data_IF_659724231498
#
_entry.id   IF_659724231498
#
_cell.length_a   1.000
_cell.length_b   1.000
_cell.length_c   1.000
_cell.angle_alpha   90.00
_cell.angle_beta   90.00
_cell.angle_gamma   90.00
#
_symmetry.space_group_name_H-M   'P 1'
#
loop_
_entity.id
_entity.type
_entity.pdbx_description
1 polymer ?
#
# COMPACT_ATOMS: atom_id res chain seq x y z
N UNK A 1 -5.14 -9.29 -36.87
CA UNK A 1 -5.38 -10.45 -35.65
C UNK A 1 -5.62 -9.15 -34.37
N UNK A 2 -6.74 -9.20 -33.65
CA UNK A 2 -6.62 -8.36 -32.43
C UNK A 2 -5.51 -8.87 -31.25
N UNK A 3 -5.07 -8.20 -30.68
CA UNK A 3 -3.20 -8.62 -30.11
C UNK A 3 -4.08 -9.06 -28.78
N UNK A 4 -2.81 -10.05 -28.87
CA UNK A 4 -3.47 -11.11 -27.22
C UNK A 4 -3.15 -9.95 -25.95
N UNK A 5 -4.43 -10.32 -25.21
CA UNK A 5 -4.38 -9.60 -24.21
C UNK A 5 -4.25 -10.85 -23.10
N UNK A 6 -3.48 -10.60 -22.43
CA UNK A 6 -3.45 -11.87 -21.27
C UNK A 6 -4.43 -11.66 -20.19
N UNK A 7 -4.65 -13.12 -19.71
CA UNK A 7 -5.43 -13.16 -18.22
C UNK A 7 -4.95 -13.42 -17.06
N UNK A 8 -5.08 -11.90 -16.49
CA UNK A 8 -4.75 -11.89 -15.37
C UNK A 8 -5.47 -12.17 -13.71
N UNK A 9 -5.15 -12.78 -13.24
CA UNK A 9 -6.05 -12.91 -11.86
C UNK A 9 -5.02 -12.41 -11.24
N UNK A 10 -5.63 -11.82 -10.19
CA UNK A 10 -5.45 -10.72 -8.80
C UNK A 10 -6.12 -11.55 -7.56
N UNK A 11 -5.40 -12.07 -6.68
CA UNK A 11 -5.88 -12.55 -5.24
C UNK A 11 -5.36 -11.74 -4.08
N UNK A 12 -6.27 -10.90 -3.37
CA UNK A 12 -5.89 -10.12 -2.87
C UNK A 12 -6.13 -10.70 -1.15
N UNK A 13 -5.67 -10.82 -0.35
CA UNK A 13 -6.09 -11.15 1.44
C UNK A 13 -7.08 -10.03 1.77
N UNK A 14 -7.18 -8.61 1.58
CA UNK A 14 -7.92 -7.83 1.77
C UNK A 14 -7.58 -6.23 1.16
N UNK A 15 -8.80 -5.26 0.87
CA UNK A 15 -8.79 -4.32 0.40
C UNK A 15 -8.27 -3.52 1.20
N UNK A 16 -6.64 -3.12 0.99
CA UNK A 16 -5.97 -1.81 1.79
C UNK A 16 -4.99 -0.97 0.85
N UNK A 17 -4.63 0.24 1.42
CA UNK A 17 -4.02 1.66 0.68
C UNK A 17 -2.92 0.74 -0.55
N UNK A 18 -1.92 -0.53 0.04
CA UNK A 18 -1.16 -1.37 -0.55
C UNK A 18 -1.45 -1.79 -1.72
N UNK A 19 -2.35 -2.87 -1.00
CA UNK A 19 -3.67 -3.74 -2.26
C UNK A 19 -3.58 -2.97 -3.37
N UNK A 20 -4.48 -1.73 -3.00
CA UNK A 20 -5.23 -0.82 -3.92
C UNK A 20 -4.36 0.02 -4.93
N UNK A 21 -3.23 0.38 -4.33
CA UNK A 21 -2.29 1.24 -4.70
C UNK A 21 -1.33 0.39 -6.24
N UNK A 22 -0.97 -0.59 -5.46
CA UNK A 22 0.10 -1.52 -6.31
C UNK A 22 -0.47 -2.65 -7.12
N UNK A 23 -1.96 -3.10 -6.91
CA UNK A 23 -2.47 -3.81 -7.60
C UNK A 23 -3.83 -4.18 -8.51
N UNK A 24 -5.08 -2.83 -7.57
CA UNK A 24 -5.86 -2.78 -7.94
C UNK A 24 -6.11 -2.08 -8.74
N UNK A 25 -5.48 -0.08 -8.71
CA UNK A 25 -5.41 0.83 -10.30
C UNK A 25 -4.80 0.03 -11.14
N UNK A 26 -3.74 -0.17 -10.99
CA UNK A 26 -2.80 -0.58 -12.29
C UNK A 26 -3.72 -1.54 -13.12
N UNK A 27 -4.11 -2.42 -12.63
CA UNK A 27 -4.77 -3.72 -13.07
C UNK A 27 -6.43 -3.34 -13.69
N UNK A 28 -6.66 -2.69 -12.88
CA UNK A 28 -8.45 -1.55 -13.68
C UNK A 28 -7.99 -0.58 -14.73
N UNK A 29 -6.90 -0.26 -14.98
CA UNK A 29 -6.40 0.81 -16.02
C UNK A 29 -5.70 0.05 -17.38
N UNK A 30 -5.30 -0.58 -17.16
CA UNK A 30 -4.78 -1.97 -18.20
C UNK A 30 -5.71 -2.65 -18.79
N UNK A 31 -6.51 -2.95 -17.81
CA UNK A 31 -7.34 -3.71 -18.53
C UNK A 31 -8.72 -2.78 -19.23
N UNK A 32 -8.77 -1.46 -18.73
CA UNK A 32 -9.39 -0.61 -19.11
C UNK A 32 -9.36 -0.13 -20.68
N UNK A 33 -7.91 -0.37 -20.60
CA UNK A 33 -6.71 0.32 -22.26
C UNK A 33 -6.83 -1.30 -22.91
N UNK A 34 -7.56 -1.98 -22.70
CA UNK A 34 -7.39 -3.57 -23.08
C UNK A 34 -5.89 -3.77 -23.36
N UNK A 35 -5.11 -3.94 -22.52
CA UNK A 35 -3.63 -4.17 -22.72
C UNK A 35 -3.73 -5.57 -21.86
N UNK A 36 -5.01 -5.94 -20.97
CA UNK A 36 -5.19 -7.62 -19.70
C UNK A 36 -6.90 -7.67 -19.42
N UNK A 37 -6.96 -8.60 -19.42
CA UNK A 37 -7.83 -8.53 -18.86
C UNK A 37 -7.86 -9.22 -17.65
N UNK A 38 -8.48 -8.73 -16.58
CA UNK A 38 -8.26 -8.61 -15.25
C UNK A 38 -9.34 -9.06 -14.71
N UNK A 39 -9.20 -10.22 -13.89
CA UNK A 39 -10.17 -10.40 -12.59
C UNK A 39 -9.36 -10.43 -11.23
N UNK A 40 -10.20 -9.85 -10.21
CA UNK A 40 -9.80 -9.30 -8.87
C UNK A 40 -11.01 -9.76 -7.73
N UNK A 41 -10.17 -10.60 -7.37
CA UNK A 41 -10.92 -11.56 -6.31
C UNK A 41 -10.27 -11.29 -4.52
N UNK A 42 -11.15 -11.22 -3.41
CA UNK A 42 -10.72 -11.51 -2.05
C UNK A 42 -9.86 -13.21 -1.72
N UNK A 43 -8.68 -13.07 -1.38
CA UNK A 43 -8.47 -14.57 -1.18
C UNK A 43 -9.61 -15.72 -0.33
N UNK A 44 -10.52 -14.95 0.26
CA UNK A 44 -11.03 -15.77 0.90
C UNK A 44 -12.60 -15.93 0.03
N UNK A 45 -12.76 -15.86 -1.25
CA UNK A 45 -13.84 -15.47 -2.14
C UNK A 45 -13.17 -16.55 -3.20
N UNK A 46 -11.75 -16.15 -3.34
CA UNK A 46 -11.05 -17.32 -4.80
C UNK A 46 -10.82 -18.77 -4.26
N UNK A 47 -11.11 -19.31 -5.73
CA UNK A 47 -10.94 -20.58 -6.02
C UNK A 47 -10.24 -21.02 -6.95
N UNK A 48 -9.77 -21.93 -6.85
CA UNK A 48 -8.62 -22.85 -7.81
C UNK A 48 -9.14 -22.62 -9.09
N UNK A 49 -10.45 -22.63 -9.33
CA UNK A 49 -10.88 -22.20 -11.17
C UNK A 49 -10.79 -21.17 -11.20
N UNK A 50 -11.10 -20.10 -10.48
CA UNK A 50 -9.85 -18.98 -11.09
C UNK A 50 -8.63 -18.88 -11.09
N UNK A 51 -8.01 -19.44 -11.03
CA UNK A 51 -6.28 -19.87 -11.12
C UNK A 51 -6.19 -20.44 -12.93
N UNK A 52 -6.75 -21.54 -13.07
CA UNK A 52 -7.45 -22.41 -14.34
C UNK A 52 -7.30 -21.40 -15.44
N UNK A 53 -8.53 -20.54 -15.22
CA UNK A 53 -8.32 -19.25 -16.62
C UNK A 53 -7.16 -18.29 -16.74
N UNK A 54 -6.25 -18.65 -15.84
CA UNK A 54 -5.15 -17.33 -15.83
C UNK A 54 -4.48 -17.75 -16.91
N UNK A 55 -3.64 -16.49 -17.29
CA UNK A 55 -2.02 -16.53 -17.98
C UNK A 55 -1.13 -16.27 -16.90
N UNK A 56 -1.55 -15.45 -15.82
CA UNK A 56 -0.59 -15.03 -14.81
C UNK A 56 -1.49 -14.70 -13.45
N UNK A 57 -1.06 -14.93 -12.20
CA UNK A 57 -1.67 -14.97 -11.19
C UNK A 57 -0.34 -13.91 -10.15
N UNK A 58 -1.37 -13.01 -9.83
CA UNK A 58 -0.66 -11.86 -8.37
C UNK A 58 -1.24 -12.20 -7.18
N UNK A 59 -0.33 -12.19 -6.82
CA UNK A 59 -0.64 -12.36 -5.10
C UNK A 59 -0.08 -11.14 -4.29
N UNK A 60 -0.88 -10.64 -3.62
CA UNK A 60 0.00 -9.54 -2.93
C UNK A 60 -0.27 -9.46 -1.21
N UNK A 61 1.10 -9.64 -0.17
CA UNK A 61 0.98 -9.95 0.82
C UNK A 61 0.04 -11.25 1.43
N UNK A 62 -0.11 -12.23 0.69
CA UNK A 62 -0.94 -13.02 0.96
C UNK A 62 -0.12 -14.22 1.84
N UNK A 63 -0.29 -14.64 3.28
CA UNK A 63 0.50 -15.16 3.68
C UNK A 63 -0.30 -16.35 4.95
N UNK A 64 -1.42 -16.72 4.25
CA UNK A 64 -2.70 -17.65 4.94
C UNK A 64 -2.21 -18.85 5.01
N UNK A 65 -2.12 -20.25 5.93
CA UNK A 65 -1.91 -21.59 5.59
C UNK A 65 -3.39 -21.88 4.96
N UNK A 66 -4.38 -21.91 5.54
CA UNK A 66 -5.38 -22.21 5.32
C UNK A 66 -5.93 -22.25 3.87
N UNK A 67 -5.20 -21.33 2.99
CA UNK A 67 -5.34 -21.08 1.78
C UNK A 67 -4.10 -21.26 1.08
N UNK A 68 -3.31 -22.05 1.18
CA UNK A 68 -2.23 -22.80 0.56
C UNK A 68 -2.40 -23.00 -1.11
N UNK A 69 -3.40 -23.92 -1.01
CA UNK A 69 -4.14 -24.70 -2.35
C UNK A 69 -4.06 -23.45 -3.16
N UNK A 70 -4.29 -21.88 -3.36
CA UNK A 70 -3.91 -20.85 -4.65
C UNK A 70 -3.10 -21.10 -4.94
N UNK A 71 -2.16 -21.15 -4.12
CA UNK A 71 -0.46 -21.21 -4.77
C UNK A 71 0.13 -22.15 -5.21
N UNK A 72 -0.18 -23.33 -4.77
CA UNK A 72 -0.03 -24.59 -5.18
C UNK A 72 -0.77 -25.20 -6.40
N UNK A 73 -1.95 -25.05 -6.35
CA UNK A 73 -3.10 -24.80 -7.43
C UNK A 73 -1.74 -23.90 -8.86
N UNK A 74 -1.62 -22.66 -8.35
CA UNK A 74 -0.97 -21.81 -10.09
C UNK A 74 -0.26 -22.57 -10.35
N UNK A 75 1.03 -22.89 -9.47
CA UNK A 75 2.25 -23.98 -9.56
C UNK A 75 1.86 -24.89 -9.92
N UNK A 76 1.03 -25.96 -9.71
CA UNK A 76 0.85 -27.42 -10.48
C UNK A 76 0.33 -27.59 -11.50
N UNK A 77 -0.65 -25.76 -11.47
CA UNK A 77 -0.85 -25.55 -13.01
C UNK A 77 -0.16 -25.02 -14.03
N UNK A 78 1.30 -24.80 -13.75
CA UNK A 78 2.47 -24.22 -14.53
C UNK A 78 2.42 -22.85 -14.61
N UNK A 79 1.53 -22.35 -14.28
CA UNK A 79 0.78 -20.78 -14.25
C UNK A 79 1.41 -19.87 -13.30
N UNK A 80 2.52 -18.73 -14.26
CA UNK A 80 3.22 -17.76 -13.43
C UNK A 80 2.94 -17.07 -12.50
N UNK A 81 3.68 -16.60 -11.78
CA UNK A 81 2.95 -16.46 -9.89
C UNK A 81 3.56 -15.12 -10.40
N UNK A 82 3.23 -14.08 -9.82
CA UNK A 82 3.69 -12.60 -9.12
C UNK A 82 3.46 -12.47 -7.80
N UNK A 83 4.09 -12.25 -7.01
CA UNK A 83 3.86 -12.34 -5.89
C UNK A 83 4.49 -10.90 -5.16
N UNK A 84 3.61 -9.50 -4.98
CA UNK A 84 3.89 -8.42 -4.03
C UNK A 84 3.95 -8.25 -2.84
N UNK A 85 4.99 -8.04 -2.43
CA UNK A 85 5.56 -7.27 -1.06
C UNK A 85 6.17 -6.06 -0.96
N UNK A 86 5.41 -5.52 -0.17
CA UNK A 86 6.08 -3.72 0.57
C UNK A 86 6.18 -3.81 1.98
N UNK A 87 6.13 -4.66 2.85
CA UNK A 87 6.75 -4.94 3.66
C UNK A 87 7.51 -6.25 4.25
N UNK A 88 8.33 -6.32 5.05
CA UNK A 88 9.04 -7.10 5.62
C UNK A 88 8.58 -7.98 6.77
N UNK A 89 7.64 -8.56 6.67
CA UNK A 89 7.16 -9.25 7.54
C UNK A 89 7.95 -10.11 8.49
N UNK A 90 8.94 -11.04 8.11
CA UNK A 90 10.14 -11.58 8.78
C UNK A 90 10.61 -10.69 10.04
N UNK A 91 10.57 -9.16 10.08
CA UNK A 91 10.88 -8.57 10.72
C UNK A 91 10.13 -7.30 11.70
N UNK A 92 8.29 -8.04 11.57
CA UNK A 92 7.59 -7.23 12.04
C UNK A 92 7.66 -7.46 13.55
N UNK A 93 8.06 -6.23 13.97
CA UNK A 93 7.79 -6.13 15.65
C UNK A 93 6.63 -7.18 16.34
N UNK A 94 7.18 -8.51 17.17
CA UNK A 94 6.58 -8.74 18.14
C UNK A 94 5.19 -8.48 18.67
N UNK A 95 5.71 -7.48 19.46
CA UNK A 95 4.87 -6.68 20.10
C UNK A 95 3.55 -5.63 19.06
N UNK A 96 3.52 -5.09 17.93
CA UNK A 96 2.96 -4.79 17.09
C UNK A 96 1.74 -5.56 16.90
N UNK A 97 0.68 -4.49 16.68
CA UNK A 97 -0.72 -5.43 15.97
C UNK A 97 -0.09 -6.27 14.63
N UNK A 98 0.42 -6.05 13.93
CA UNK A 98 1.00 -6.49 12.95
C UNK A 98 1.90 -7.95 13.10
N UNK A 99 3.01 -7.74 13.73
CA UNK A 99 3.82 -9.22 14.15
C UNK A 99 2.49 -9.94 14.96
N UNK A 100 1.55 -9.37 15.80
CA UNK A 100 0.54 -10.41 15.80
C UNK A 100 -0.17 -11.41 15.26
N UNK A 101 -0.72 -10.35 13.57
CA UNK A 101 -1.36 -10.93 13.04
C UNK A 101 -0.47 -11.58 11.63
N UNK A 102 0.57 -11.46 11.87
CA UNK A 102 1.41 -11.74 10.27
C UNK A 102 3.36 -12.36 10.90
N UNK A 103 3.14 -12.75 11.55
CA UNK A 103 4.67 -12.98 12.29
C UNK A 103 4.33 -14.51 12.93
N UNK A 104 3.62 -15.13 12.87
CA UNK A 104 3.28 -16.70 13.70
C UNK A 104 4.00 -17.54 12.84
N UNK A 105 4.38 -18.56 13.30
CA UNK A 105 5.55 -19.30 12.31
C UNK A 105 4.76 -20.28 10.79
N UNK A 106 3.56 -20.50 10.98
CA UNK A 106 2.70 -21.28 9.84
C UNK A 106 2.86 -20.13 9.20
N UNK A 107 2.75 -18.68 9.27
CA UNK A 107 2.35 -17.60 8.26
C UNK A 107 3.88 -17.26 7.87
N UNK A 108 4.99 -17.11 8.61
CA UNK A 108 6.08 -17.06 8.09
C UNK A 108 6.76 -18.30 7.00
N UNK A 109 6.21 -19.33 7.48
CA UNK A 109 6.32 -20.77 6.69
C UNK A 109 6.07 -20.13 4.75
N UNK A 110 4.56 -19.89 5.42
CA UNK A 110 3.47 -19.95 3.99
C UNK A 110 4.45 -18.51 3.40
N UNK A 111 4.38 -17.40 4.10
CA UNK A 111 5.20 -16.41 3.11
C UNK A 111 6.67 -16.92 2.41
N UNK A 112 7.58 -18.03 3.26
CA UNK A 112 8.66 -18.19 2.18
C UNK A 112 8.17 -19.06 1.40
N UNK A 113 7.01 -20.11 1.14
CA UNK A 113 6.74 -20.50 0.23
C UNK A 113 5.99 -19.82 -1.21
N UNK A 114 5.26 -18.51 -0.60
CA UNK A 114 4.82 -17.93 -1.67
C UNK A 114 6.37 -16.78 -2.53
N UNK A 115 7.60 -16.77 -1.50
CA UNK A 115 8.75 -16.04 -2.04
C UNK A 115 9.19 -17.30 -3.22
N UNK A 116 9.67 -18.39 -2.56
CA UNK A 116 10.29 -19.18 -3.47
C UNK A 116 9.76 -19.29 -4.31
N UNK A 117 8.53 -19.97 -4.52
CA UNK A 117 8.16 -20.53 -5.75
C UNK A 117 7.29 -19.05 -6.54
N UNK A 118 7.66 -17.79 -6.47
CA UNK A 118 6.95 -16.90 -7.13
C UNK A 118 7.88 -16.93 -8.68
N UNK A 119 7.63 -16.85 -9.75
CA UNK A 119 7.99 -16.23 -10.83
C UNK A 119 8.90 -15.27 -11.00
N UNK A 120 8.22 -14.06 -10.41
CA UNK A 120 9.07 -12.71 -10.08
C UNK A 120 8.47 -12.47 -8.58
N UNK A 121 9.03 -11.73 -7.63
CA UNK A 121 8.90 -11.16 -6.42
C UNK A 121 9.60 -9.78 -6.91
N UNK A 122 7.99 -9.03 -6.43
CA UNK A 122 7.99 -7.36 -6.73
C UNK A 122 7.97 -6.96 -5.21
N UNK A 123 9.36 -6.11 -4.64
CA UNK A 123 9.88 -5.27 -3.83
C UNK A 123 9.83 -4.05 -4.13
N UNK A 124 9.61 -2.95 -2.66
CA UNK A 124 9.77 -1.51 -3.02
C UNK A 124 11.05 -0.76 -2.27
N UNK A 125 11.72 -1.54 -1.42
CA UNK A 125 13.26 -1.14 -1.02
C UNK A 125 14.52 -1.87 -1.08
N UNK A 126 15.37 -1.03 -1.15
CA UNK A 126 16.47 -2.41 -1.04
C UNK A 126 16.89 -3.66 0.31
N UNK A 127 16.08 -3.03 1.68
CA UNK A 127 16.57 -4.04 2.10
C UNK A 127 15.91 -4.89 2.35
N UNK A 128 14.67 -5.06 1.22
CA UNK A 128 12.89 -6.09 1.60
C UNK A 128 13.95 -6.73 -0.28
N UNK A 129 14.33 -6.12 -0.87
CA UNK A 129 15.25 -6.66 -2.26
C UNK A 129 16.37 -7.76 -1.37
N UNK A 130 16.76 -7.16 -0.79
CA UNK A 130 18.04 -8.40 -0.06
C UNK A 130 17.33 -9.44 0.68
N UNK A 131 16.38 -9.13 1.28
CA UNK A 131 15.74 -10.29 2.31
C UNK A 131 15.06 -11.21 1.03
N UNK A 132 14.15 -10.55 0.43
CA UNK A 132 13.31 -11.54 -0.68
C UNK A 132 14.64 -12.18 -1.44
N UNK A 133 15.34 -11.61 -1.93
CA UNK A 133 16.89 -12.49 -3.27
C UNK A 133 17.52 -13.45 -2.34
N UNK A 134 17.59 -13.47 -1.02
CA UNK A 134 18.07 -15.01 -0.30
C UNK A 134 16.91 -15.90 -0.39
N UNK A 135 15.58 -15.97 -1.22
CA UNK A 135 14.85 -16.97 -1.26
C UNK A 135 14.49 -16.96 -2.66
N UNK A 136 14.73 -15.95 -3.21
CA UNK A 136 13.93 -16.22 -5.25
C UNK A 136 15.37 -15.35 -5.56
N UNK A 137 15.78 -15.38 -6.70
CA UNK A 137 16.65 -15.43 -7.72
C UNK A 137 16.17 -14.35 -8.61
N UNK A 138 14.80 -14.37 -8.70
CA UNK A 138 14.15 -13.17 -9.46
C UNK A 138 13.29 -12.18 -8.72
N UNK A 139 13.71 -11.52 -8.31
CA UNK A 139 13.56 -10.22 -7.64
C UNK A 139 13.64 -8.89 -8.06
N UNK A 140 12.90 -7.90 -8.03
CA UNK A 140 12.47 -6.74 -9.26
C UNK A 140 12.06 -5.90 -7.66
N UNK A 141 12.88 -4.94 -7.82
CA UNK A 141 12.68 -3.88 -6.79
C UNK A 141 11.62 -2.34 -8.00
N UNK A 142 11.02 -1.83 -7.42
CA UNK A 142 10.09 -0.82 -8.41
C UNK A 142 9.95 0.24 -7.22
N UNK A 143 9.84 1.29 -7.96
CA UNK A 143 9.31 2.51 -7.44
C UNK A 143 7.65 2.00 -7.17
N UNK A 144 7.30 2.65 -5.86
CA UNK A 144 5.76 3.00 -5.62
C UNK A 144 4.83 3.91 -6.70
N UNK A 145 3.67 3.94 -6.59
CA UNK A 145 2.97 4.79 -7.12
C UNK A 145 2.14 6.05 -6.24
N UNK A 146 1.64 7.09 -6.59
CA UNK A 146 1.02 7.93 -6.52
C UNK A 146 0.12 8.06 -7.52
N UNK A 147 -1.05 8.55 -7.03
CA UNK A 147 -2.30 8.34 -8.06
C UNK A 147 -2.41 10.05 -7.96
N UNK A 148 -1.90 11.24 -9.07
CA UNK A 148 -1.63 12.53 -9.40
C UNK A 148 -3.25 12.76 -10.12
N UNK A 149 -4.27 12.01 -10.60
CA UNK A 149 -5.70 12.56 -10.66
C UNK A 149 -6.31 12.75 -9.49
N UNK A 150 -5.60 11.92 -8.25
CA UNK A 150 -6.58 12.20 -7.29
C UNK A 150 -6.08 13.99 -6.12
N UNK A 151 -5.37 14.28 -6.92
CA UNK A 151 -4.61 15.29 -6.01
C UNK A 151 -5.38 16.19 -6.52
N UNK A 152 -5.58 17.43 -5.75
CA UNK A 152 -6.57 18.53 -5.31
C UNK A 152 -5.37 19.43 -5.45
N UNK A 153 -5.50 20.70 -6.08
CA UNK A 153 -4.44 22.40 -5.70
C UNK A 153 -5.58 22.53 -4.04
N UNK A 154 -4.62 23.19 -3.13
CA UNK A 154 -5.30 23.95 -2.13
C UNK A 154 -5.50 25.48 -2.54
N UNK A 155 -7.23 25.77 -2.00
CA UNK A 155 -6.89 27.08 -2.41
C UNK A 155 -5.64 27.92 -1.32
N UNK A 156 -5.06 28.26 -1.69
CA UNK A 156 -3.79 29.12 -0.71
C UNK A 156 -4.29 30.75 -0.29
N UNK A 157 -4.85 30.84 0.59
CA UNK A 157 -5.71 32.00 1.21
C UNK A 157 -4.16 32.67 2.06
N UNK A 158 -3.68 33.71 1.24
CA UNK A 158 -2.26 34.26 2.10
C UNK A 158 -2.61 34.58 3.91
N UNK A 159 -1.95 34.88 4.48
CA UNK A 159 -1.66 35.01 5.75
C UNK A 159 -2.30 34.39 6.87
N UNK A 160 -2.38 33.27 6.49
CA UNK A 160 -2.60 32.22 7.65
C UNK A 160 -1.68 31.27 7.96
N UNK A 161 -1.58 30.89 9.52
CA UNK A 161 -0.93 30.03 10.42
C UNK A 161 -0.15 28.96 8.61
N UNK A 162 1.13 28.30 8.96
CA UNK A 162 1.80 27.61 8.52
C UNK A 162 1.16 26.28 8.84
N UNK A 163 0.59 25.21 8.26
CA UNK A 163 0.02 24.11 8.62
C UNK A 163 1.10 23.16 8.81
N UNK A 164 1.19 21.98 9.51
CA UNK A 164 2.44 21.46 9.60
C UNK A 164 1.39 19.69 10.04
N UNK A 165 1.50 18.80 8.91
CA UNK A 165 0.98 17.36 9.22
C UNK A 165 1.47 16.02 9.44
N UNK A 166 1.30 15.74 10.45
CA UNK A 166 1.84 14.24 10.75
C UNK A 166 0.68 13.03 10.41
N UNK A 167 0.77 12.41 9.27
CA UNK A 167 -0.38 11.60 9.00
C UNK A 167 0.08 10.13 8.69
N UNK A 168 -0.95 9.43 9.42
CA UNK A 168 -0.45 7.49 9.79
C UNK A 168 -1.49 6.73 10.25
N UNK A 169 -1.57 5.74 9.92
CA UNK A 169 -2.59 4.53 10.09
C UNK A 169 -2.20 4.20 11.07
N UNK A 170 -1.18 4.31 11.59
CA UNK A 170 -0.64 3.76 13.30
C UNK A 170 -0.20 4.77 14.18
N UNK A 171 -0.37 4.97 15.11
CA UNK A 171 0.33 6.14 16.07
C UNK A 171 1.28 4.65 16.74
N UNK A 172 2.46 5.05 16.54
CA UNK A 172 3.77 3.96 17.57
C UNK A 172 4.34 4.99 18.24
N UNK A 173 4.27 4.78 19.55
CA UNK A 173 4.79 5.43 20.55
C UNK A 173 6.62 5.83 20.19
N UNK A 174 6.93 4.68 19.99
CA UNK A 174 8.48 5.04 18.89
C UNK A 174 8.95 6.39 18.18
N UNK A 175 7.67 6.11 17.14
CA UNK A 175 7.69 7.46 16.31
C UNK A 175 7.41 8.42 16.86
N UNK A 176 6.55 8.86 17.35
CA UNK A 176 6.27 9.94 18.95
C UNK A 176 7.20 10.25 19.31
N UNK A 177 8.23 9.24 19.97
CA UNK A 177 9.67 10.28 20.78
C UNK A 177 10.72 10.64 19.48
N UNK A 178 10.32 10.45 18.70
CA UNK A 178 11.45 11.03 17.63
C UNK A 178 11.02 12.89 17.17
N UNK A 179 9.65 12.96 17.43
CA UNK A 179 9.77 14.33 16.56
C UNK A 179 8.83 15.16 17.54
N UNK A 180 7.77 14.50 18.54
CA UNK A 180 6.53 15.05 19.24
C UNK A 180 7.38 15.78 20.33
N UNK A 181 8.88 16.04 20.96
CA UNK A 181 9.21 16.97 21.74
C UNK A 181 9.25 18.44 20.83
N UNK A 182 10.08 18.46 20.31
CA UNK A 182 10.55 19.30 18.78
C UNK A 182 9.02 20.02 17.94
N UNK A 183 8.61 19.21 17.76
CA UNK A 183 6.73 19.82 17.32
C UNK A 183 6.03 20.77 18.79
N UNK A 184 6.16 20.45 19.77
CA UNK A 184 5.71 20.33 21.14
C UNK A 184 6.43 22.21 21.50
N UNK A 185 7.58 22.08 21.05
CA UNK A 185 8.60 23.16 21.43
C UNK A 185 8.37 24.01 20.40
N UNK A 186 8.21 24.04 19.32
CA UNK A 186 7.83 24.97 17.85
C UNK A 186 6.24 25.44 18.55
N UNK A 187 5.24 24.69 18.76
CA UNK A 187 4.42 25.09 19.07
C UNK A 187 3.81 26.04 20.13
N UNK A 188 4.49 25.95 21.15
CA UNK A 188 4.92 26.72 22.50
C UNK A 188 5.57 28.26 21.99
N UNK A 189 6.44 28.39 21.21
CA UNK A 189 7.35 29.20 20.90
C UNK A 189 6.63 29.89 19.62
N UNK A 190 6.36 29.23 18.44
CA UNK A 190 5.49 30.27 17.64
C UNK A 190 3.85 30.57 17.61
N UNK A 191 3.43 29.79 18.51
CA UNK A 191 1.88 30.10 18.74
C UNK A 191 0.96 29.95 17.64
N UNK A 192 0.16 31.06 17.32
CA UNK A 192 -0.83 31.18 16.13
C UNK A 192 -0.57 31.07 15.02
N UNK A 193 1.20 31.50 14.86
CA UNK A 193 1.85 31.32 13.72
C UNK A 193 2.41 29.94 13.13
N UNK A 194 1.74 28.85 13.77
CA UNK A 194 1.51 27.41 13.16
C UNK A 194 0.80 26.73 13.62
N UNK A 195 -0.26 25.92 13.22
CA UNK A 195 -1.06 25.17 13.29
C UNK A 195 -0.79 23.72 12.58
N UNK A 196 -0.47 22.90 13.92
CA UNK A 196 -0.34 21.52 13.91
C UNK A 196 -1.81 20.46 13.83
N UNK A 197 -1.83 19.13 12.55
CA UNK A 197 -2.71 18.68 12.33
C UNK A 197 -1.79 16.85 12.32
N UNK A 198 -2.71 16.28 12.75
CA UNK A 198 -2.98 14.86 13.13
C UNK A 198 -3.88 14.21 12.31
N UNK A 199 -3.68 13.23 11.02
CA UNK A 199 -4.23 12.55 10.52
C UNK A 199 -4.09 11.28 10.89
N UNK A 200 -4.82 10.22 11.13
CA UNK A 200 -5.26 9.17 11.53
C UNK A 200 -5.74 8.75 13.19
N UNK A 201 -5.15 7.87 13.72
CA UNK A 201 -5.08 7.93 15.72
C UNK A 201 -5.04 9.09 16.12
N UNK A 202 -5.42 9.36 17.18
CA UNK A 202 -5.49 10.52 18.06
C UNK A 202 -4.11 11.05 18.28
N UNK A 203 -4.29 12.38 18.84
CA UNK A 203 -2.96 12.62 18.91
C UNK A 203 -2.85 12.49 20.57
N UNK A 204 -1.65 12.36 21.26
CA UNK A 204 -1.07 12.58 22.82
C UNK A 204 -1.78 13.38 23.13
N UNK A 205 -2.00 13.01 24.49
CA UNK A 205 -3.03 14.14 25.15
C UNK A 205 -2.09 14.90 25.91
N UNK A 206 -0.80 14.91 25.84
CA UNK A 206 0.27 15.59 26.13
C UNK A 206 0.15 17.04 24.54
N UNK A 207 -0.44 17.08 23.68
CA UNK A 207 -0.54 18.32 22.01
C UNK A 207 -2.22 18.55 22.46
N UNK A 208 -2.79 19.25 23.28
CA UNK A 208 -3.79 19.89 23.07
C UNK A 208 -4.54 20.55 22.05
N UNK A 209 -3.03 21.41 21.71
CA UNK A 209 -4.06 22.23 20.60
C UNK A 209 -3.69 21.89 18.95
N UNK A 210 -3.82 20.47 19.42
CA UNK A 210 -3.61 19.65 17.41
C UNK A 210 -4.82 19.26 16.75
N UNK A 211 -4.89 19.56 15.74
CA UNK A 211 -6.65 19.60 15.12
C UNK A 211 -6.26 18.11 14.80
N UNK A 212 -6.99 17.58 14.45
CA UNK A 212 -7.00 16.05 14.39
C UNK A 212 -8.63 15.72 13.34
N UNK A 213 -7.75 15.33 12.19
CA UNK A 213 -8.70 14.29 11.14
C UNK A 213 -8.26 12.61 11.37
N UNK A 214 -9.76 12.23 11.46
CA UNK A 214 -10.34 10.65 11.53
C UNK A 214 -9.20 9.89 10.25
N UNK A 215 -9.56 9.07 10.57
CA UNK A 215 -8.96 7.68 9.19
C UNK A 215 -9.87 7.63 8.45
N UNK A 216 -9.30 8.00 7.12
CA UNK A 216 -10.22 7.70 5.69
C UNK A 216 -9.84 6.45 5.47
N UNK A 217 -10.66 5.63 5.11
CA UNK A 217 -10.45 3.96 5.33
C UNK A 217 -9.96 3.84 3.30
N UNK A 218 -10.92 4.94 2.82
CA UNK A 218 -10.73 4.62 0.88
C UNK A 218 -9.58 5.91 0.63
N UNK A 219 -8.07 5.27 0.14
CA UNK A 219 -7.26 5.85 -0.19
C UNK A 219 -7.44 7.03 -1.27
N UNK A 220 -8.22 6.45 -2.13
CA UNK A 220 -8.60 7.87 -3.59
C UNK A 220 -9.41 9.19 -2.27
N UNK A 221 -10.09 9.17 -1.56
CA UNK A 221 -10.91 9.61 -1.08
C UNK A 221 -10.10 10.58 0.19
N UNK A 222 -9.19 9.54 0.89
CA UNK A 222 -8.08 10.10 1.30
C UNK A 222 -7.25 11.28 0.77
N UNK A 223 -6.56 10.93 -0.33
CA UNK A 223 -5.52 11.58 -1.25
C UNK A 223 -5.82 12.95 -1.73
N UNK A 224 -7.57 13.04 -2.27
CA UNK A 224 -8.54 14.06 -2.59
C UNK A 224 -8.49 15.14 -1.26
N UNK A 225 -8.97 14.33 -0.14
CA UNK A 225 -9.16 15.47 1.27
C UNK A 225 -7.71 15.86 1.72
N UNK A 226 -6.63 15.40 1.62
CA UNK A 226 -5.64 15.17 2.08
C UNK A 226 -4.70 16.48 1.15
N UNK A 227 -4.61 16.64 0.14
CA UNK A 227 -3.97 16.85 -0.80
C UNK A 227 -5.12 18.72 -0.79
N UNK A 228 -6.12 18.69 -0.34
CA UNK A 228 -6.80 19.72 0.00
C UNK A 228 -6.66 20.67 0.78
N UNK A 229 -6.55 19.98 1.92
CA UNK A 229 -6.51 20.56 3.08
C UNK A 229 -5.04 22.02 3.54
N UNK A 230 -4.54 22.34 2.44
CA UNK A 230 -3.63 22.65 2.46
C UNK A 230 -2.67 23.17 3.33
N UNK A 231 -2.08 21.74 3.56
CA UNK A 231 -0.34 21.86 4.25
C UNK A 231 0.54 22.00 3.94
N UNK A 232 1.65 22.45 4.60
CA UNK A 232 2.95 23.38 3.83
C UNK A 232 3.86 22.51 4.71
N UNK A 233 4.10 22.29 5.51
CA UNK A 233 5.13 21.18 6.59
C UNK A 233 4.32 19.75 6.35
N UNK A 234 5.34 18.65 6.00
CA UNK A 234 5.06 17.22 6.18
C UNK A 234 5.86 16.78 7.20
N UNK A 235 5.52 15.80 8.35
CA UNK A 235 6.36 15.08 9.01
C UNK A 235 6.33 13.59 8.77
N UNK A 236 7.29 13.02 8.39
CA UNK A 236 7.48 11.83 8.49
C UNK A 236 8.91 11.00 9.26
N UNK A 237 8.51 10.74 10.57
CA UNK A 237 9.54 10.23 11.07
C UNK A 237 9.63 9.16 11.47
N UNK A 238 10.75 7.98 11.23
CA UNK A 238 10.52 6.54 10.41
C UNK A 238 12.15 5.88 11.74
N UNK A 239 11.52 4.87 12.42
CA UNK A 239 12.88 4.18 13.39
C UNK A 239 13.71 4.06 12.49
N UNK A 240 14.89 3.61 13.19
CA UNK A 240 16.04 3.13 12.52
C UNK A 240 15.95 1.41 12.41
N UNK A 241 15.41 0.62 12.35
CA UNK A 241 15.31 -0.86 12.47
C UNK A 241 15.24 -1.39 10.94
N UNK A 242 15.55 -2.77 11.10
CA UNK A 242 15.55 -3.79 10.02
C UNK A 242 13.73 -3.37 8.96
N UNK A 243 12.70 -3.41 10.36
CA UNK A 243 11.50 -3.33 9.99
C UNK A 243 11.23 -2.17 9.06
N UNK A 244 11.67 -0.95 9.73
CA UNK A 244 10.68 0.29 9.44
C UNK A 244 11.59 1.07 7.88
N UNK A 245 13.64 -0.24 7.71
CA UNK A 245 14.19 0.60 6.70
C UNK A 245 13.13 -0.59 5.14
N UNK A 246 13.07 -1.57 5.53
CA UNK A 246 12.28 -2.22 4.70
C UNK A 246 10.73 -1.90 3.92
N UNK A 247 10.64 -0.48 4.94
CA UNK A 247 9.49 0.12 4.45
C UNK A 247 9.67 0.42 2.97
N UNK A 248 8.38 1.01 2.10
CA UNK A 248 7.99 1.68 1.10
C UNK A 248 8.16 3.64 1.33
N UNK A 249 8.49 4.21 0.87
CA UNK A 249 8.59 6.06 0.62
C UNK A 249 7.34 6.45 0.78
N UNK A 250 6.24 5.86 0.92
CA UNK A 250 4.42 6.38 0.74
C UNK A 250 4.73 7.78 1.37
N UNK A 251 5.54 8.44 2.28
CA UNK A 251 5.08 9.55 2.85
C UNK A 251 5.94 10.79 1.82
N UNK A 252 7.21 10.39 1.64
CA UNK A 252 7.47 11.19 -0.14
C UNK A 252 7.00 11.48 -0.88
N UNK A 253 5.98 10.40 -1.38
CA UNK A 253 5.47 10.47 -2.47
C UNK A 253 3.96 10.98 -2.25
N UNK A 254 3.57 11.04 -1.10
CA UNK A 254 2.20 11.54 -0.57
C UNK A 254 2.67 13.11 -0.57
N UNK A 255 3.37 13.70 0.10
CA UNK A 255 3.94 15.10 0.87
C UNK A 255 4.15 15.41 -0.89
N UNK A 256 5.45 15.04 -2.15
CA UNK A 256 5.80 15.42 -3.07
C UNK A 256 4.79 16.16 -3.76
N UNK A 257 3.67 14.54 -4.20
CA UNK A 257 1.90 14.81 -4.67
C UNK A 257 1.10 15.73 -4.17
N UNK A 258 1.31 16.27 -3.12
CA UNK A 258 0.44 17.09 -2.55
C UNK A 258 0.61 18.80 -2.13
N UNK A 259 2.58 18.61 -2.80
CA UNK A 259 2.78 19.75 -2.71
C UNK A 259 3.07 20.58 -1.38
N UNK A 260 3.66 19.43 -0.77
CA UNK A 260 4.00 19.65 0.93
C UNK A 260 5.08 19.59 1.14
N UNK A 261 6.10 20.25 2.05
CA UNK A 261 7.56 20.25 2.36
C UNK A 261 7.63 19.33 3.37
N UNK A 262 8.64 17.92 2.63
CA UNK A 262 8.76 16.98 3.65
C UNK A 262 9.68 17.04 4.74
N UNK A 263 9.59 16.88 6.14
CA UNK A 263 10.68 16.41 6.95
C UNK A 263 10.88 14.86 7.12
N UNK A 264 11.72 14.67 7.38
CA UNK A 264 12.13 12.85 7.14
C UNK A 264 13.13 12.21 8.00
N UNK A 265 12.57 11.54 8.98
CA UNK A 265 14.32 10.92 9.01
C UNK A 265 15.11 10.35 8.62
N UNK A 266 16.46 10.32 8.43
CA UNK A 266 17.48 10.27 7.77
C UNK A 266 17.87 8.67 7.88
N UNK A 267 16.50 7.76 7.22
CA UNK A 267 17.03 6.31 7.11
C UNK A 267 17.17 6.04 5.90
N UNK A 268 17.24 4.82 5.51
CA UNK A 268 17.49 3.93 4.34
C UNK A 268 16.05 4.36 2.85
N UNK A 269 14.64 4.30 3.99
CA UNK A 269 13.68 4.65 2.93
C UNK A 269 13.55 5.95 2.42
N UNK A 270 13.99 6.69 3.24
CA UNK A 270 13.88 8.10 2.36
C UNK A 270 15.30 8.72 2.19
N UNK A 271 16.85 8.58 2.64
CA UNK A 271 17.56 8.67 2.36
C UNK A 271 18.21 8.40 0.72
N UNK A 272 17.73 7.27 -0.22
CA UNK A 272 17.32 6.62 -1.15
C UNK A 272 16.67 7.46 -2.42
N UNK A 273 15.69 8.73 -1.54
CA UNK A 273 15.05 9.47 -3.03
C UNK A 273 14.83 10.44 -2.54
N UNK A 274 15.11 11.41 -0.98
CA UNK A 274 15.14 12.44 -0.65
C UNK A 274 16.25 13.15 -0.82
N UNK A 275 16.50 14.35 -1.69
CA UNK A 275 17.81 15.10 -1.74
C UNK A 275 17.63 16.72 -0.94
N UNK A 276 18.71 16.06 0.24
CA UNK A 276 18.19 17.59 1.38
C UNK A 276 18.39 18.64 0.95
N UNK A 277 17.55 19.58 1.42
CA UNK A 277 17.65 21.00 0.82
C UNK A 277 17.14 21.19 -0.32
N UNK A 278 16.32 20.16 -0.79
CA UNK A 278 15.37 20.28 -2.31
C UNK A 278 14.61 19.70 -2.57
N UNK A 279 14.19 18.29 -2.26
CA UNK A 279 12.97 17.37 -2.28
C UNK A 279 12.47 17.27 -0.88
N UNK A 280 12.99 17.42 -0.20
CA UNK A 280 12.62 17.35 1.27
C UNK A 280 13.90 17.80 2.52
N UNK A 281 13.79 17.59 3.87
CA UNK A 281 14.74 17.28 4.51
C UNK A 281 15.25 16.44 5.48
N UNK A 282 16.16 15.69 5.47
CA UNK A 282 16.73 14.67 6.15
C UNK A 282 17.21 15.04 7.32
N UNK A 283 17.18 14.16 8.60
CA UNK A 283 16.97 14.59 9.98
C UNK A 283 17.19 13.76 10.48
N UNK A 284 18.48 13.59 11.57
CA UNK A 284 18.66 12.75 12.66
C UNK A 284 17.81 12.40 13.59
N UNK A 285 17.60 10.96 13.85
CA UNK A 285 16.46 10.77 15.06
C UNK A 285 16.68 11.48 16.17
N UNK A 286 16.74 12.50 16.37
CA UNK A 286 16.47 13.25 18.09
C UNK A 286 16.20 14.94 17.80
N UNK A 287 15.33 14.98 18.99
CA UNK A 287 14.23 16.16 18.95
C UNK A 287 14.91 17.30 18.52
N UNK A 288 16.45 18.03 18.55
CA UNK A 288 17.22 19.23 18.53
C UNK A 288 17.25 18.99 16.85
N UNK A 289 17.71 17.92 16.45
CA UNK A 289 17.23 17.88 14.91
C UNK A 289 16.42 18.31 13.81
N UNK A 290 14.92 17.42 14.11
CA UNK A 290 13.71 17.43 14.32
C UNK A 290 13.44 19.12 14.43
N UNK A 291 13.73 19.77 15.84
CA UNK A 291 13.45 21.12 15.95
C UNK A 291 13.84 21.73 14.80
N UNK A 292 14.82 21.85 14.93
CA UNK A 292 15.91 23.24 13.90
C UNK A 292 15.19 22.63 12.52
N UNK A 293 14.98 21.31 11.56
CA UNK A 293 14.71 21.46 10.24
C UNK A 293 12.33 22.19 10.60
N UNK A 294 12.15 21.87 11.67
CA UNK A 294 10.67 22.45 11.54
C UNK A 294 10.92 24.21 11.46
N UNK A 295 11.88 24.81 12.62
CA UNK A 295 12.21 26.26 12.52
C UNK A 295 12.64 26.24 10.99
N UNK A 296 13.33 26.16 10.47
CA UNK A 296 13.71 26.01 9.44
C UNK A 296 12.89 26.31 8.26
N UNK A 297 11.85 25.67 7.98
CA UNK A 297 10.89 25.15 6.98
C UNK A 297 9.86 26.91 7.26
N UNK A 298 9.23 26.72 8.78
CA UNK A 298 8.73 27.89 9.60
C UNK A 298 9.31 29.21 9.21
N UNK A 299 10.18 29.47 9.63
CA UNK A 299 10.51 30.74 8.81
C UNK A 299 11.76 30.95 7.03
N UNK A 300 11.69 30.24 6.77
CA UNK A 300 12.26 30.71 5.23
C UNK A 300 10.97 29.77 4.28
N UNK A 301 10.59 30.75 4.02
CA UNK A 301 9.61 30.40 2.72
C UNK A 301 9.62 30.20 1.84
N UNK A 302 10.88 30.45 1.45
CA UNK A 302 11.38 30.23 -0.28
C UNK A 302 11.61 28.85 0.04
N UNK A 303 12.73 28.77 0.66
CA UNK A 303 13.06 27.00 0.86
C UNK A 303 11.75 26.42 1.05
N UNK A 304 10.70 26.34 1.69
CA UNK A 304 9.80 25.50 1.82
C UNK A 304 9.37 25.34 0.07
N UNK A 305 9.12 26.69 -0.40
CA UNK A 305 8.18 26.86 -1.98
C UNK A 305 9.54 25.76 -2.57
N UNK A 306 10.52 26.33 -2.29
CA UNK A 306 11.66 25.15 -3.62
C UNK A 306 11.21 23.87 -3.14
N UNK A 307 11.27 23.28 -2.00
CA UNK A 307 11.45 21.77 -1.44
C UNK A 307 9.67 21.19 -2.19
N UNK A 308 8.69 22.18 -1.89
CA UNK A 308 7.54 21.49 -2.11
C UNK A 308 7.45 21.72 -4.14
N UNK A 309 7.83 22.27 -4.76
CA UNK A 309 7.96 22.18 -6.08
C UNK A 309 9.04 21.26 -6.24
N UNK A 310 10.51 20.94 -6.47
CA UNK A 310 11.28 20.09 -6.64
C UNK A 310 10.95 18.97 -6.33
N UNK A 311 10.27 18.46 -4.67
CA UNK A 311 9.69 17.42 -4.38
C UNK A 311 8.08 16.65 -5.55
N UNK A 312 7.26 18.13 -5.55
CA UNK A 312 6.65 17.12 -6.88
C UNK A 312 6.83 17.03 -8.30
N UNK A 313 8.04 17.59 -8.57
CA UNK A 313 8.61 17.14 -10.18
C UNK A 313 9.34 16.02 -10.09
N UNK A 314 9.77 15.47 -8.88
CA UNK A 314 10.60 14.05 -8.60
C UNK A 314 9.43 13.24 -8.87
N UNK A 315 8.31 14.02 -7.79
CA UNK A 315 7.06 12.59 -7.88
C UNK A 315 6.34 12.39 -9.39
N UNK A 316 6.09 13.46 -10.35
CA UNK A 316 5.59 13.38 -11.48
C UNK A 316 6.39 12.78 -12.81
N UNK A 317 8.02 12.92 -12.13
CA UNK A 317 8.65 12.27 -13.10
C UNK A 317 9.06 10.97 -12.96
N UNK A 318 8.74 10.50 -11.51
CA UNK A 318 9.43 9.16 -11.26
C UNK A 318 8.33 8.20 -10.50
N UNK A 319 7.23 8.66 -10.35
CA UNK A 319 6.06 8.13 -8.84
C UNK A 319 4.87 8.43 -9.53
N UNK A 320 4.36 8.58 -10.71
CA UNK A 320 3.41 8.33 -11.20
C UNK A 320 2.59 7.21 -11.51
N UNK A 321 1.27 7.64 -11.67
CA UNK A 321 0.74 6.09 -11.61
C UNK A 321 0.70 5.19 -13.07
N UNK A 322 1.10 6.09 -14.03
CA UNK A 322 0.81 6.00 -15.53
C UNK A 322 2.28 4.88 -15.84
N UNK A 323 3.54 5.47 -15.00
CA UNK A 323 4.69 5.01 -14.87
C UNK A 323 4.86 3.56 -14.62
N UNK A 324 4.04 3.16 -13.28
CA UNK A 324 3.78 2.23 -12.59
C UNK A 324 3.11 1.27 -13.01
N UNK A 325 1.86 1.52 -13.94
CA UNK A 325 1.26 0.91 -15.03
C UNK A 325 2.32 0.38 -16.16
N UNK A 326 2.77 1.23 -16.36
CA UNK A 326 3.90 0.63 -17.77
C UNK A 326 5.26 -0.44 -17.55
N UNK A 327 5.54 0.06 -15.56
CA UNK A 327 6.67 -0.94 -15.38
C UNK A 327 5.87 -2.72 -15.06
N UNK A 328 4.12 -2.37 -14.79
CA UNK A 328 3.34 -3.30 -14.57
C UNK A 328 3.41 -3.96 -15.57
N UNK A 329 3.05 -3.54 -16.44
CA UNK A 329 2.75 -4.15 -18.14
C UNK A 329 3.69 -4.99 -18.51
N UNK A 330 4.81 -4.69 -18.66
CA UNK A 330 5.94 -5.16 -18.36
C UNK A 330 6.16 -6.10 -18.33
N UNK A 331 6.32 -6.65 -16.74
CA UNK A 331 6.18 -7.75 -15.76
C UNK A 331 5.40 -8.64 -16.33
N UNK A 332 3.99 -8.28 -16.60
CA UNK A 332 2.94 -9.31 -17.13
C UNK A 332 3.45 -9.76 -18.33
N UNK A 333 3.96 -8.96 -19.21
CA UNK A 333 4.33 -9.60 -20.64
C UNK A 333 5.50 -10.21 -21.01
N UNK A 334 6.64 -10.30 -19.61
CA UNK A 334 7.71 -10.88 -19.29
C UNK A 334 7.18 -12.38 -18.80
N UNK A 335 6.83 -12.04 -17.97
CA UNK A 335 5.90 -13.35 -17.29
C UNK A 335 5.49 -14.33 -18.23
N UNK A 336 4.58 -14.00 -18.69
CA UNK A 336 3.49 -14.52 -20.15
C UNK A 336 4.19 -15.25 -21.06
N UNK A 337 5.36 -14.42 -21.85
CA UNK A 337 5.70 -14.65 -22.85
C UNK A 337 6.60 -16.09 -22.36
N UNK A 338 7.27 -16.12 -21.10
CA UNK A 338 8.09 -17.37 -20.68
C UNK A 338 7.86 -18.17 -20.86
N UNK A 339 5.66 -18.61 -20.78
CA UNK A 339 5.37 -19.61 -20.71
C UNK A 339 4.63 -19.79 -21.65
N UNK A 340 4.53 -19.48 -23.06
CA UNK A 340 3.67 -19.68 -24.14
C UNK A 340 4.50 -20.96 -25.02
N UNK A 341 5.87 -21.17 -25.14
CA UNK A 341 6.04 -22.67 -26.05
C UNK A 341 5.74 -23.53 -25.46
N UNK A 342 5.32 -24.12 -24.01
CA UNK A 342 5.10 -25.27 -22.90
C UNK A 342 3.38 -25.13 -23.28
N UNK A 343 2.68 -25.07 -23.41
CA UNK A 343 0.80 -24.96 -23.62
C UNK A 343 0.49 -24.73 -25.12
N UNK A 344 0.72 -25.83 -25.18
CA UNK A 344 -0.10 -27.16 -25.92
C UNK A 344 -1.29 -27.81 -25.62
N UNK A 345 -2.21 -27.41 -25.22
CA UNK A 345 -2.92 -28.38 -24.79
C UNK A 345 -3.08 -29.93 -24.33
N UNK A 346 -3.30 -29.88 -23.19
CA UNK A 346 -4.10 -31.03 -22.50
C UNK A 346 -5.20 -30.65 -21.88
N UNK A 347 -6.32 -30.52 -22.54
CA UNK A 347 -7.60 -30.37 -21.76
C UNK A 347 -8.53 -31.54 -21.09
N UNK A 348 -7.74 -32.16 -20.27
CA UNK A 348 -8.67 -33.02 -19.35
C UNK A 348 -9.63 -32.44 -18.59
N UNK A 349 -10.38 -32.99 -18.86
CA UNK A 349 -11.97 -32.90 -18.21
C UNK A 349 -12.12 -32.69 -16.68
N UNK A 350 -11.74 -31.46 -15.87
CA UNK A 350 -11.87 -32.11 -14.32
C UNK A 350 -13.38 -32.24 -13.90
N UNK A 351 -13.90 -32.95 -13.57
CA UNK A 351 -14.94 -33.45 -13.28
C UNK A 351 -15.75 -32.31 -12.62
N UNK A 352 -17.05 -32.86 -13.03
CA UNK A 352 -18.35 -31.90 -12.84
C UNK A 352 -19.26 -31.76 -11.38
N UNK A 353 -18.33 -32.20 -10.43
CA UNK A 353 -19.08 -32.65 -9.13
C UNK A 353 -19.07 -31.43 -8.10
N UNK A 354 -18.64 -30.44 -8.40
CA UNK A 354 -18.50 -29.16 -7.40
C UNK A 354 -19.70 -28.11 -7.50
N UNK A 355 -20.74 -28.39 -8.05
CA UNK A 355 -21.58 -27.37 -8.12
C UNK A 355 -22.43 -26.98 -6.00
N UNK A 356 -21.77 -25.61 -5.46
CA UNK A 356 -22.30 -25.37 -4.29
C UNK A 356 -22.70 -24.20 -4.91
N UNK A 357 -23.64 -23.77 -4.28
CA UNK A 357 -24.72 -22.78 -4.75
C UNK A 357 -24.41 -21.43 -3.96
N UNK A 358 -24.44 -20.09 -4.68
CA UNK A 358 -23.74 -19.26 -4.01
C UNK A 358 -24.06 -18.78 -2.85
N UNK A 359 -25.23 -19.04 -2.51
CA UNK A 359 -25.65 -18.99 -1.15
C UNK A 359 -24.72 -19.46 0.24
N UNK A 360 -24.47 -20.49 -0.59
CA UNK A 360 -23.38 -21.51 1.10
C UNK A 360 -21.92 -20.77 1.20
N UNK A 361 -21.77 -19.96 0.34
CA UNK A 361 -20.74 -18.98 0.76
C UNK A 361 -21.14 -17.86 1.58
N UNK A 362 -22.25 -17.02 1.24
CA UNK A 362 -22.08 -16.09 2.27
C UNK A 362 -22.77 -16.99 3.60
N UNK A 363 -23.16 -18.17 4.43
CA UNK A 363 -23.56 -18.44 5.09
C UNK A 363 -22.38 -18.76 5.34
N UNK A 364 -20.81 -18.86 4.98
CA UNK A 364 -19.87 -19.11 5.54
C UNK A 364 -19.13 -17.85 6.43
N UNK A 365 -19.59 -16.60 6.37
CA UNK A 365 -19.11 -15.75 6.41
C UNK A 365 -19.41 -15.39 8.34
N UNK A 366 -21.00 -16.22 8.43
CA UNK A 366 -21.79 -15.99 9.53
C UNK A 366 -20.72 -16.52 11.13
N UNK A 367 -19.98 -17.63 10.88
CA UNK A 367 -19.61 -18.29 12.20
C UNK A 367 -18.40 -17.01 12.66
N UNK A 368 -17.42 -16.21 11.63
CA UNK A 368 -16.73 -15.62 12.07
C UNK A 368 -17.10 -14.06 12.50
N UNK A 369 -18.22 -13.75 12.06
CA UNK A 369 -19.12 -12.69 12.62
C UNK A 369 -19.33 -13.23 14.32
N UNK A 370 -19.66 -13.37 14.43
CA UNK A 370 -20.58 -14.66 15.68
C UNK A 370 -18.84 -14.73 16.48
N UNK A 371 -17.99 -15.15 16.38
CA UNK A 371 -17.36 -15.50 17.19
C UNK A 371 -15.63 -14.15 17.21
N UNK A 372 -16.81 -13.05 16.52
CA UNK A 372 -15.37 -11.59 16.71
C UNK A 372 -16.55 -10.64 17.86
N UNK A 373 -18.06 -11.44 17.45
CA UNK A 373 -18.52 -10.91 18.36
C UNK A 373 -18.66 -11.10 20.03
N UNK A 374 -18.40 -12.75 20.09
CA UNK A 374 -18.15 -13.25 21.49
C UNK A 374 -16.87 -12.78 22.39
N UNK A 375 -15.37 -12.14 21.77
CA UNK A 375 -14.01 -11.92 21.41
C UNK A 375 -14.02 -10.17 21.78
N UNK A 376 -14.70 -9.57 21.12
CA UNK A 376 -14.30 -7.92 20.78
C UNK A 376 -15.35 -6.76 21.64
N UNK A 377 -16.41 -7.46 21.68
CA UNK A 377 -17.62 -6.44 22.07
C UNK A 377 -17.90 -6.13 20.56
N UNK A 378 -19.39 -5.19 20.77
CA UNK A 378 -20.33 -5.07 19.90
C UNK A 378 -19.85 -3.78 19.04
N UNK A 379 -19.45 -2.76 19.23
CA UNK A 379 -18.78 -1.69 18.81
C UNK A 379 -17.94 -2.07 17.67
N UNK A 380 -16.44 -2.94 18.64
CA UNK A 380 -15.20 -3.20 17.50
C UNK A 380 -15.84 -4.25 16.42
N UNK A 381 -16.66 -4.94 16.76
CA UNK A 381 -17.44 -6.03 15.72
C UNK A 381 -18.62 -5.09 14.41
N UNK A 382 -19.44 -3.94 15.08
CA UNK A 382 -19.84 -3.39 14.26
C UNK A 382 -18.59 -2.36 13.09
N UNK A 383 -18.03 -1.87 13.62
CA UNK A 383 -16.53 -1.24 12.89
C UNK A 383 -16.02 -2.44 11.71
N UNK A 384 -16.10 -3.63 12.20
CA UNK A 384 -15.44 -4.97 11.53
C UNK A 384 -16.36 -5.28 10.27
N UNK A 385 -18.04 -5.35 10.58
CA UNK A 385 -18.76 -5.66 10.09
C UNK A 385 -18.77 -4.84 8.95
N UNK A 386 -19.08 -3.15 8.98
CA UNK A 386 -19.02 -2.28 7.90
C UNK A 386 -17.63 -2.07 7.19
N UNK A 387 -16.50 -2.83 7.76
CA UNK A 387 -15.31 -2.97 7.00
C UNK A 387 -15.65 -3.89 6.15
N UNK A 388 -16.11 -4.88 6.61
CA UNK A 388 -16.19 -6.31 5.82
C UNK A 388 -17.42 -6.05 4.35
N UNK A 389 -18.55 -5.87 4.83
CA UNK A 389 -19.71 -4.70 3.90
C UNK A 389 -19.04 -3.73 3.29
N UNK A 390 -18.59 -2.98 2.87
CA UNK A 390 -17.86 -1.96 2.14
C UNK A 390 -16.92 -2.47 1.35
N UNK A 391 -15.64 -3.47 2.16
CA UNK A 391 -14.87 -4.58 1.06
C UNK A 391 -15.50 -4.94 0.16
N UNK A 392 -16.53 -6.00 0.39
CA UNK A 392 -17.61 -7.17 -0.73
C UNK A 392 -18.29 -6.18 -1.30
N UNK A 393 -18.89 -4.92 -0.75
CA UNK A 393 -19.33 -3.98 -1.82
C UNK A 393 -18.67 -3.42 -3.04
N UNK A 394 -17.50 -2.97 -2.86
CA UNK A 394 -16.67 -2.32 -3.23
C UNK A 394 -15.25 -4.01 -4.09
N UNK A 395 -15.76 -4.54 -3.57
CA UNK A 395 -15.47 -5.77 -4.65
C UNK A 395 -15.93 -5.90 -5.66
N UNK A 396 -17.58 -6.26 -5.12
CA UNK A 396 -18.47 -6.84 -6.09
C UNK A 396 -18.67 -5.51 -7.32
N UNK A 397 -18.56 -4.80 -6.86
CA UNK A 397 -18.41 -3.23 -8.03
C UNK A 397 -17.25 -2.96 -8.87
N UNK A 398 -16.28 -3.89 -8.58
CA UNK A 398 -14.91 -3.50 -9.19
C UNK A 398 -15.32 -5.19 -9.74
N UNK A 399 -15.46 -6.09 -9.63
CA UNK A 399 -16.06 -7.39 -10.24
C UNK A 399 -17.07 -6.73 -11.47
N UNK A 400 -17.83 -6.69 -11.05
CA UNK A 400 -18.72 -6.17 -12.24
C UNK A 400 -18.21 -5.50 -13.15
N UNK A 401 -17.47 -4.14 -13.32
CA UNK A 401 -16.60 -3.19 -13.99
C UNK A 401 -15.69 -4.50 -15.07
N UNK A 402 -15.24 -5.27 -14.13
CA UNK A 402 -14.15 -6.25 -14.93
C UNK A 402 -14.59 -7.04 -15.55
N UNK A 403 -16.35 -7.28 -15.49
CA UNK A 403 -16.90 -8.59 -16.66
C UNK A 403 -16.89 -8.12 -18.22
N UNK A 404 -16.84 -6.68 -18.30
CA UNK A 404 -17.09 -6.72 -19.63
C UNK A 404 -16.01 -7.42 -20.52
N UNK A 405 -14.92 -7.96 -19.89
CA UNK A 405 -13.44 -7.99 -21.08
C UNK A 405 -13.50 -9.29 -20.40
N UNK A 406 -13.87 -9.96 -19.37
CA UNK A 406 -13.61 -11.53 -18.81
C UNK A 406 -14.47 -12.48 -19.90
N UNK A 407 -15.68 -12.66 -19.52
CA UNK A 407 -16.61 -13.38 -20.32
C UNK A 407 -16.69 -13.41 -22.17
N UNK A 408 -15.78 -12.61 -22.55
CA UNK A 408 -15.88 -12.60 -24.00
C UNK A 408 -14.80 -13.41 -24.69
N UNK A 409 -14.46 -14.71 -23.91
CA UNK A 409 -13.70 -15.60 -24.91
C UNK A 409 -14.09 -17.18 -25.07
#
# INVERSE_FOLDING_TARGET
>A
MPAFSPRVVAILPRLCPSTWINIVKPLVALHEAGRVRAWITLESMASPRDIGKADLVVFCRNVRPDRAELLRTAIASGVPVLYDLDDNFFELPPDSASGRAFAQPEQLAMLTEYLTAASLVRVYSRPLLASAGRLNSHVEMVAGAVDLHQVRQPAKLPGGPVKLIYATSRLDDSLGRIFLPALRRLMDEEGPRVEAHFWGPRPPAELPAVRHHGVVHNYDRFLRRFSAAGFEIGLAPLADDVFHRSKTNTKFREYGACGIAGIYSDVEVYSDCVRHGETGLLVANDAEAWYRALRQLVDDANLRKKIQQQARLEIENHYSQEIFESVFLRQIEQLVGRVRPQRIIETHAVDARLRQPRLARLVRLIPQGIGCLRRKGWARCWNALRWIGSSSWSMACLQWRLRKGWNES
#
